data_IF_142029896458
#
_entry.id   IF_142029896458
#
_cell.length_a   1.000
_cell.length_b   1.000
_cell.length_c   1.000
_cell.angle_alpha   90.00
_cell.angle_beta   90.00
_cell.angle_gamma   90.00
#
_symmetry.space_group_name_H-M   'P 1'
#
loop_
_entity.id
_entity.type
_entity.pdbx_description
1 polymer ?
#
# COMPACT_ATOMS: atom_id res chain seq x y z
N UNK A 1 -5.79 -9.66 16.28
CA UNK A 1 -5.31 -8.86 16.78
C UNK A 1 -4.06 -8.75 15.57
N UNK A 2 -3.23 -9.37 14.97
CA UNK A 2 -2.17 -9.51 13.81
C UNK A 2 -2.95 -8.94 13.02
N UNK A 3 -3.89 -9.13 12.67
CA UNK A 3 -4.78 -8.08 11.27
C UNK A 3 -4.92 -6.65 11.53
N UNK A 4 -5.08 -6.51 12.89
CA UNK A 4 -4.67 -4.76 12.96
C UNK A 4 -4.03 -3.85 13.15
N UNK A 5 -2.70 -4.99 13.26
CA UNK A 5 -1.32 -4.60 13.52
C UNK A 5 -0.61 -4.54 12.29
N UNK A 6 -0.99 -5.12 11.52
CA UNK A 6 -0.89 -5.30 9.61
C UNK A 6 -1.49 -4.16 9.20
N UNK A 7 -2.67 -3.79 9.66
CA UNK A 7 -3.24 -2.82 9.22
C UNK A 7 -2.78 -1.44 8.96
N UNK A 8 -2.58 -1.57 10.17
CA UNK A 8 -2.09 -0.06 11.17
C UNK A 8 -0.31 0.06 10.94
N UNK A 9 -0.09 -0.77 10.14
CA UNK A 9 1.39 -0.36 9.45
C UNK A 9 1.74 -0.17 8.47
N UNK A 10 0.93 -1.19 7.56
CA UNK A 10 1.04 -1.64 6.20
C UNK A 10 -0.06 -0.22 5.22
N UNK A 11 -0.50 0.25 6.00
CA UNK A 11 -1.95 1.02 5.31
C UNK A 11 -2.20 0.69 4.00
N UNK A 12 -2.67 -0.52 4.16
CA UNK A 12 -3.67 -0.94 2.55
C UNK A 12 -5.25 -0.23 2.50
N UNK A 13 -5.11 0.11 1.55
CA UNK A 13 -6.40 0.90 0.67
C UNK A 13 -7.40 0.22 0.46
N UNK A 14 -7.43 -1.40 0.14
CA UNK A 14 -8.50 -2.33 -0.09
C UNK A 14 -8.52 -3.78 0.37
N UNK A 15 -9.15 -4.32 0.58
CA UNK A 15 -9.27 -5.74 1.11
C UNK A 15 -8.31 -6.65 0.20
N UNK A 16 -8.60 -6.94 -1.22
CA UNK A 16 -8.52 -7.56 -2.21
C UNK A 16 -8.47 -6.57 -3.65
N UNK A 17 -7.73 -7.71 -4.62
CA UNK A 17 -7.66 -7.28 -6.22
C UNK A 17 -8.85 -7.04 -6.54
N UNK A 18 -9.76 -7.46 -6.33
CA UNK A 18 -11.50 -7.38 -7.10
C UNK A 18 -11.73 -6.22 -6.33
N UNK A 19 -11.56 -5.50 -5.81
CA UNK A 19 -12.07 -4.31 -4.93
C UNK A 19 -11.10 -3.29 -5.58
N UNK A 20 -10.39 -3.35 -6.20
CA UNK A 20 -9.55 -1.79 -6.76
C UNK A 20 -9.99 -1.89 -8.36
N UNK A 21 -10.73 -0.95 -8.28
CA UNK A 21 -11.18 -0.31 -9.94
C UNK A 21 -10.26 -0.55 -10.50
N UNK A 22 -10.93 -0.67 -12.16
CA UNK A 22 -10.29 -0.77 -13.03
C UNK A 22 -9.78 0.75 -13.50
N UNK A 23 -10.65 1.64 -13.49
CA UNK A 23 -10.17 3.11 -13.51
C UNK A 23 -8.48 3.26 -12.96
N UNK A 24 -8.63 3.22 -11.65
CA UNK A 24 -7.06 3.08 -10.94
C UNK A 24 -6.15 2.30 -11.31
N UNK A 25 -6.39 0.77 -11.74
CA UNK A 25 -5.45 0.33 -12.63
C UNK A 25 -4.99 1.00 -14.02
N UNK A 26 -5.72 1.59 -14.61
CA UNK A 26 -5.77 2.09 -16.34
C UNK A 26 -5.21 3.37 -15.77
N UNK A 27 -5.61 4.83 -14.66
CA UNK A 27 -4.71 4.97 -14.81
C UNK A 27 -3.09 5.15 -14.28
N UNK A 28 -2.82 4.31 -13.61
CA UNK A 28 -1.58 4.09 -13.05
C UNK A 28 -0.73 3.30 -13.93
N UNK A 29 -1.40 1.98 -14.78
CA UNK A 29 -1.03 1.67 -16.40
C UNK A 29 -0.37 2.52 -17.43
N UNK A 30 -1.07 3.67 -17.39
CA UNK A 30 -0.82 4.67 -18.04
C UNK A 30 0.61 5.53 -17.61
N UNK A 31 0.17 5.98 -16.33
CA UNK A 31 1.73 6.76 -15.77
C UNK A 31 2.70 6.15 -16.26
N UNK A 32 2.71 4.51 -15.76
CA UNK A 32 4.07 3.61 -16.04
C UNK A 32 4.84 3.51 -17.09
N UNK A 33 3.68 3.64 -18.11
CA UNK A 33 4.04 3.55 -19.44
C UNK A 33 4.43 4.23 -19.98
N UNK A 34 4.20 5.59 -19.69
CA UNK A 34 4.96 6.97 -20.46
C UNK A 34 6.06 7.25 -19.27
N UNK A 35 6.36 6.52 -18.09
CA UNK A 35 7.47 6.87 -17.47
C UNK A 35 8.14 5.90 -18.38
N UNK A 36 8.48 4.85 -18.65
CA UNK A 36 9.10 3.76 -19.55
C UNK A 36 9.21 4.24 -20.79
N UNK A 37 8.21 5.21 -21.68
CA UNK A 37 8.48 5.46 -22.66
C UNK A 37 9.76 6.46 -23.15
N UNK A 38 9.21 7.24 -22.25
CA UNK A 38 10.49 8.79 -21.54
C UNK A 38 11.95 8.01 -21.62
N UNK A 39 11.76 6.67 -20.78
CA UNK A 39 13.02 6.33 -20.42
C UNK A 39 13.62 5.61 -21.49
N UNK A 40 13.37 5.71 -23.04
CA UNK A 40 13.72 4.77 -23.89
C UNK A 40 13.75 3.59 -24.08
N UNK A 41 13.00 2.75 -23.47
CA UNK A 41 13.09 1.34 -22.94
C UNK A 41 11.88 0.45 -24.35
N UNK A 42 11.98 -0.47 -25.11
CA UNK A 42 11.91 -1.11 -25.98
C UNK A 42 10.39 -1.51 -25.51
N UNK A 43 8.63 -1.33 -26.31
CA UNK A 43 8.02 -1.36 -25.96
C UNK A 43 7.74 -3.08 -25.40
N UNK A 44 8.01 -3.97 -25.72
CA UNK A 44 8.25 -5.49 -25.33
C UNK A 44 8.57 -5.40 -23.09
N UNK A 45 9.43 -4.40 -23.20
CA UNK A 45 10.44 -4.49 -22.05
C UNK A 45 8.93 -3.49 -21.21
N UNK A 46 8.54 -2.50 -21.52
CA UNK A 46 7.64 -1.36 -21.04
C UNK A 46 6.58 -2.10 -21.05
N UNK A 47 5.99 -3.52 -21.40
CA UNK A 47 4.99 -3.78 -21.03
C UNK A 47 5.11 -4.91 -19.90
N UNK A 48 6.46 -5.63 -19.93
CA UNK A 48 6.79 -6.45 -19.16
C UNK A 48 6.55 -5.86 -17.63
N UNK A 49 7.51 -4.30 -17.32
CA UNK A 49 8.01 -3.48 -16.63
C UNK A 49 6.68 -3.50 -15.73
N UNK A 50 5.29 -2.73 -16.75
CA UNK A 50 4.18 -2.21 -16.60
C UNK A 50 3.38 -3.40 -15.80
N UNK A 51 3.37 -4.51 -16.48
CA UNK A 51 2.68 -5.80 -15.47
C UNK A 51 3.28 -5.99 -13.90
N UNK A 52 4.94 -6.09 -13.87
CA UNK A 52 5.59 -6.06 -12.75
C UNK A 52 5.22 -4.73 -11.52
N UNK A 53 5.00 -3.69 -12.28
CA UNK A 53 4.31 -2.75 -10.79
C UNK A 53 3.09 -2.53 -10.60
N UNK A 54 2.49 -2.97 -11.32
CA UNK A 54 1.35 -3.37 -11.06
C UNK A 54 0.71 -4.03 -9.95
N UNK A 55 1.49 -5.56 -10.27
CA UNK A 55 1.79 -6.58 -9.57
C UNK A 55 2.33 -6.08 -8.28
N UNK A 56 3.16 -5.17 -8.21
CA UNK A 56 3.75 -4.37 -6.80
C UNK A 56 3.00 -3.41 -6.40
N UNK A 57 2.08 -3.00 -7.27
CA UNK A 57 1.08 -2.35 -6.77
C UNK A 57 -0.28 -3.20 -5.74
N UNK A 58 -0.63 -4.08 -6.17
CA UNK A 58 -1.51 -5.23 -5.38
C UNK A 58 -0.81 -5.45 -4.25
N UNK A 59 0.13 -5.73 -4.24
CA UNK A 59 1.14 -6.15 -3.20
C UNK A 59 1.21 -5.14 -2.05
N UNK A 60 1.17 -3.91 -2.37
CA UNK A 60 1.37 -2.73 -1.54
C UNK A 60 0.36 -2.21 -0.98
N UNK A 61 -0.87 -2.24 -1.72
CA UNK A 61 -2.63 -1.69 -1.75
C UNK A 61 -3.32 -2.57 -1.10
N UNK A 62 -3.46 -3.85 -1.40
CA UNK A 62 -4.21 -5.38 -1.26
C UNK A 62 -3.94 -5.88 -0.06
N UNK A 63 -4.70 -5.76 1.36
CA UNK A 63 -3.99 -6.08 2.66
C UNK A 63 -4.13 -7.99 2.77
N UNK A 64 -4.78 -8.53 1.40
CA UNK A 64 -4.67 -9.96 1.62
C UNK A 64 -2.82 -10.46 0.60
N UNK A 65 -3.01 -8.86 -0.13
CA UNK A 65 -1.63 -9.45 -1.06
C UNK A 65 -0.29 -9.15 -0.30
N UNK A 66 -0.37 -8.22 0.96
CA UNK A 66 0.74 -7.67 1.54
C UNK A 66 1.28 -8.64 2.29
N UNK A 67 2.96 -9.10 2.24
CA UNK A 67 3.97 -9.94 3.11
C UNK A 67 3.29 -9.30 4.75
N UNK A 68 3.08 -10.61 5.12
CA UNK A 68 2.93 -10.31 6.78
C UNK A 68 4.01 -9.55 7.64
N UNK A 69 3.71 -8.66 8.25
CA UNK A 69 4.58 -7.93 8.95
C UNK A 69 5.66 -8.43 10.22
N UNK A 70 5.02 -9.83 10.48
CA UNK A 70 5.80 -10.57 11.74
C UNK A 70 6.64 -11.70 10.56
N UNK A 71 6.29 -12.28 9.47
CA UNK A 71 6.95 -13.10 9.07
C UNK A 71 6.61 -12.62 7.59
N UNK A 72 7.81 -12.05 6.51
CA UNK A 72 7.27 -11.43 4.78
C UNK A 72 8.03 -12.52 4.22
N UNK A 73 8.03 -13.72 4.90
CA UNK A 73 7.72 -14.79 3.81
C UNK A 73 6.66 -15.09 3.20
N UNK A 74 5.64 -15.22 4.80
CA UNK A 74 3.90 -15.37 3.84
C UNK A 74 3.37 -13.89 3.59
N UNK A 75 2.19 -14.17 2.91
CA UNK A 75 1.23 -13.22 2.76
C UNK A 75 0.41 -13.24 3.77
N UNK A 76 -0.45 -12.11 4.05
CA UNK A 76 -1.75 -12.02 4.95
C UNK A 76 -2.71 -13.29 4.68
N UNK A 77 -2.97 -13.06 3.35
CA UNK A 77 -3.52 -14.89 3.18
C UNK A 77 -3.34 -15.73 3.52
N UNK A 78 -2.07 -16.16 3.39
CA UNK A 78 -2.02 -17.73 3.69
C UNK A 78 -1.77 -17.61 4.95
N UNK A 79 -1.52 -16.63 6.27
CA UNK A 79 -1.64 -16.67 7.50
C UNK A 79 -2.95 -17.02 8.18
N UNK A 80 -3.61 -16.01 7.15
CA UNK A 80 -5.12 -16.34 7.62
C UNK A 80 -6.02 -17.51 7.19
N UNK A 81 -5.67 -17.97 5.89
CA UNK A 81 -5.95 -20.12 5.31
C UNK A 81 -4.76 -20.83 6.63
N UNK A 82 -3.87 -20.49 7.00
CA UNK A 82 -3.22 -21.27 8.15
C UNK A 82 -4.20 -21.10 9.45
N UNK A 83 -4.22 -19.99 9.52
CA UNK A 83 -5.51 -20.41 10.69
C UNK A 83 -6.94 -20.89 10.35
N UNK A 84 -7.39 -20.74 9.31
CA UNK A 84 -8.47 -21.16 9.39
C UNK A 84 -8.46 -23.04 8.89
N UNK A 85 -7.63 -23.53 8.46
CA UNK A 85 -7.11 -24.87 8.44
C UNK A 85 -6.74 -25.38 10.09
N UNK A 86 -6.52 -24.58 11.09
CA UNK A 86 -6.14 -25.00 12.25
C UNK A 86 -7.38 -24.76 13.44
N UNK A 87 -8.59 -23.99 12.75
CA UNK A 87 -9.57 -23.50 13.58
C UNK A 87 -10.77 -24.70 12.97
N UNK A 88 -10.69 -24.98 11.89
CA UNK A 88 -11.68 -25.06 11.08
C UNK A 88 -13.02 -24.32 11.30
N UNK A 89 -12.76 -23.00 11.17
CA UNK A 89 -13.57 -22.33 11.12
C UNK A 89 -13.40 -21.07 9.77
N UNK A 90 -14.23 -20.61 9.19
CA UNK A 90 -13.81 -18.99 8.06
C UNK A 90 -13.70 -18.03 8.58
N UNK A 91 -12.09 -17.94 8.31
CA UNK A 91 -11.88 -16.21 8.60
C UNK A 91 -12.14 -15.59 7.47
N UNK A 92 -12.72 -14.54 7.62
CA UNK A 92 -13.23 -13.34 6.13
C UNK A 92 -12.43 -11.92 6.75
N UNK A 93 -12.24 -11.22 6.69
CA UNK A 93 -11.97 -10.00 6.78
C UNK A 93 -13.10 -8.90 5.77
N UNK A 94 -13.86 -8.89 6.12
CA UNK A 94 -15.21 -7.63 5.89
C UNK A 94 -15.30 -6.93 5.23
N UNK A 95 -14.01 -5.61 6.57
CA UNK A 95 -14.08 -4.33 6.10
C UNK A 95 -13.23 -3.90 7.47
N UNK A 96 -12.15 -2.55 6.96
CA UNK A 96 -11.59 -2.15 8.04
C UNK A 96 -11.42 -0.54 8.04
N UNK A 97 -10.88 0.27 9.30
CA UNK A 97 -10.88 1.90 8.60
C UNK A 97 -9.62 1.70 9.81
N UNK A 98 -8.96 2.85 9.22
CA UNK A 98 -7.35 3.42 9.73
C UNK A 98 -7.38 4.76 10.20
N UNK A 99 -7.35 5.14 11.35
CA UNK A 99 -7.16 6.58 10.91
C UNK A 99 -5.49 7.39 11.82
N UNK A 100 -5.27 7.79 11.34
CA UNK A 100 -3.84 8.68 11.30
C UNK A 100 -4.26 9.90 12.06
N UNK A 101 -3.35 10.05 12.87
CA UNK A 101 -3.42 11.77 13.33
C UNK A 101 -2.59 12.37 12.73
N UNK A 102 -3.18 13.21 12.03
CA UNK A 102 -2.54 13.97 11.22
C UNK A 102 -2.82 14.16 9.95
N UNK A 103 -3.13 13.16 9.18
CA UNK A 103 -3.79 12.76 7.89
C UNK A 103 -4.78 13.69 7.27
N UNK A 104 -4.09 14.30 6.37
CA UNK A 104 -4.23 15.48 5.35
C UNK A 104 -4.10 16.81 5.70
N UNK A 105 -3.23 17.09 6.74
CA UNK A 105 -2.36 18.36 7.89
C UNK A 105 -1.22 18.59 7.46
N UNK A 106 -1.07 19.79 6.57
CA UNK A 106 0.43 20.42 5.93
C UNK A 106 1.17 20.17 7.57
N UNK A 107 2.20 19.62 7.80
CA UNK A 107 3.01 19.80 9.00
C UNK A 107 3.79 21.14 8.95
N UNK A 108 3.51 21.61 10.26
CA UNK A 108 3.95 23.16 10.18
C UNK A 108 5.25 23.18 10.59
N UNK A 109 6.10 23.69 9.67
CA UNK A 109 7.35 23.80 9.61
C UNK A 109 8.02 25.17 9.94
N UNK A 110 7.85 24.81 11.31
CA UNK A 110 8.76 26.39 11.97
C UNK A 110 9.87 26.27 12.25
N UNK A 111 10.43 27.00 11.90
CA UNK A 111 12.04 26.96 11.49
C UNK A 111 12.57 27.57 13.18
N UNK A 112 12.83 26.74 14.26
CA UNK A 112 13.43 26.92 15.57
C UNK A 112 14.54 27.95 15.74
N UNK A 113 14.99 28.47 14.39
CA UNK A 113 16.08 29.72 14.20
C UNK A 113 15.47 30.77 13.97
N UNK A 114 14.56 31.18 13.51
CA UNK A 114 13.31 32.03 12.70
C UNK A 114 12.76 32.52 13.92
N UNK A 115 12.03 31.69 14.77
CA UNK A 115 11.20 31.99 16.30
C UNK A 115 11.87 32.93 17.26
N UNK A 116 13.38 31.87 17.41
CA UNK A 116 14.15 32.61 18.43
C UNK A 116 15.18 34.04 17.94
N UNK A 117 14.94 34.41 16.53
CA UNK A 117 15.49 35.52 15.73
C UNK A 117 14.27 36.86 15.94
N UNK A 118 13.23 36.37 16.34
CA UNK A 118 12.11 36.91 16.45
C UNK A 118 12.07 37.41 17.49
N UNK A 119 12.11 36.89 18.54
CA UNK A 119 12.00 36.84 19.82
C UNK A 119 13.22 38.32 20.39
N UNK A 120 14.03 38.34 19.78
CA UNK A 120 15.29 39.00 20.06
C UNK A 120 14.98 40.79 19.95
N UNK A 121 14.38 41.06 19.40
CA UNK A 121 14.02 42.43 18.92
C UNK A 121 13.39 43.70 19.83
#
# INVERSE_FOLDING_TARGET
HDVAMQIAAAKPEFIRREEVSSEVIESEKRILRQQALNEGKPEKIVDKMVEGRIEKYYKENCLMEQPFIKDTDKTMQEIINDQVMRLGENISVRRFARYEVGEGLAKREECFADEVMSQIK
#
